data_IF_352429100842
#
_entry.id   IF_352429100842
#
_cell.length_a   1.000
_cell.length_b   1.000
_cell.length_c   1.000
_cell.angle_alpha   90.00
_cell.angle_beta   90.00
_cell.angle_gamma   90.00
#
_symmetry.space_group_name_H-M   'P 1'
#
loop_
_entity.id
_entity.type
_entity.pdbx_description
1 polymer ?
#
# COMPACT_ATOMS: atom_id res chain seq x y z
N UNK A 1 1.19 -19.86 -1.74
CA UNK A 1 0.70 -19.08 -2.75
C UNK A 1 -0.82 -19.41 -2.19
N UNK A 2 -1.36 -18.56 -2.09
CA UNK A 2 -2.65 -18.07 -1.38
C UNK A 2 -2.86 -16.85 -1.82
N UNK A 3 -4.11 -16.59 -2.06
CA UNK A 3 -4.58 -15.31 -2.71
C UNK A 3 -5.29 -14.68 -1.88
N UNK A 4 -4.75 -13.62 -1.19
CA UNK A 4 -4.84 -12.41 -0.07
C UNK A 4 -5.89 -11.33 -1.01
N UNK A 5 -6.56 -10.38 -0.76
CA UNK A 5 -7.21 -9.00 -0.57
C UNK A 5 -7.00 -8.25 0.37
N UNK A 6 -6.10 -7.53 -0.61
CA UNK A 6 -5.64 -6.30 0.38
C UNK A 6 -6.63 -4.83 0.09
N UNK A 7 -6.82 -4.57 1.10
CA UNK A 7 -7.35 -3.08 1.26
C UNK A 7 -6.20 -2.10 1.12
N UNK A 8 -6.53 -1.41 0.54
CA UNK A 8 -5.42 -0.05 -0.02
C UNK A 8 -6.00 1.14 0.28
N UNK A 9 -5.53 1.89 0.74
CA UNK A 9 -5.87 3.42 0.80
C UNK A 9 -4.57 4.46 -0.06
N UNK A 10 -5.28 5.40 -0.73
CA UNK A 10 -4.22 5.94 -1.52
C UNK A 10 -4.81 7.36 -0.64
N UNK A 11 -3.27 7.81 -0.06
CA UNK A 11 -3.10 8.61 1.17
C UNK A 11 -3.27 10.39 0.11
N UNK A 12 -4.17 11.11 0.65
CA UNK A 12 -4.48 12.51 -0.08
C UNK A 12 -5.40 12.37 -0.85
N UNK A 13 -6.20 11.29 -1.27
CA UNK A 13 -7.80 11.00 -1.84
C UNK A 13 -8.32 10.42 -0.95
N UNK A 14 -8.25 9.76 0.09
CA UNK A 14 -8.81 9.55 1.21
C UNK A 14 -9.93 8.31 1.11
N UNK A 15 -9.52 7.27 0.14
CA UNK A 15 -10.63 6.54 -0.81
C UNK A 15 -9.82 4.91 -0.59
N UNK A 16 -10.64 3.98 0.26
CA UNK A 16 -9.75 2.60 0.42
C UNK A 16 -10.61 1.70 -1.34
N UNK A 17 -9.89 0.90 -1.75
CA UNK A 17 -9.73 0.25 -2.13
C UNK A 17 -9.27 -1.62 -2.33
N UNK A 18 -10.31 -2.60 -2.67
CA UNK A 18 -9.22 -3.61 -2.40
C UNK A 18 -8.50 -4.24 -4.02
N UNK A 19 -7.66 -5.09 -3.36
CA UNK A 19 -6.66 -5.97 -4.21
C UNK A 19 -6.42 -6.87 -4.42
N UNK A 20 -6.58 -7.85 -4.97
CA UNK A 20 -6.35 -9.15 -4.99
C UNK A 20 -4.56 -9.30 -5.63
N UNK A 21 -4.30 -10.28 -4.64
CA UNK A 21 -3.06 -10.54 -5.36
C UNK A 21 -2.48 -11.99 -4.17
N UNK A 22 -1.31 -12.62 -4.91
CA UNK A 22 -0.99 -13.84 -4.32
C UNK A 22 0.25 -13.46 -3.85
N UNK A 23 0.30 -14.38 -1.87
CA UNK A 23 1.06 -13.53 -0.99
C UNK A 23 2.86 -13.70 -1.40
N UNK A 24 2.82 -14.61 -2.21
CA UNK A 24 4.44 -15.46 -3.22
C UNK A 24 4.82 -14.10 -3.82
N UNK A 25 4.09 -13.47 -4.27
CA UNK A 25 4.56 -12.08 -5.34
C UNK A 25 5.27 -11.14 -4.39
N UNK A 26 5.91 -10.48 -5.42
CA UNK A 26 7.09 -9.31 -4.57
C UNK A 26 6.02 -7.77 -4.67
N UNK A 27 6.05 -7.23 -3.84
CA UNK A 27 5.98 -5.51 -4.06
C UNK A 27 5.64 -4.96 -5.04
N UNK A 28 6.16 -4.88 -5.84
CA UNK A 28 6.56 -4.87 -7.41
C UNK A 28 5.58 -4.93 -7.85
N UNK A 29 4.81 -6.07 -8.08
CA UNK A 29 3.78 -6.82 -8.53
C UNK A 29 2.34 -6.30 -7.85
N UNK A 30 2.17 -5.55 -6.83
CA UNK A 30 1.18 -5.18 -6.26
C UNK A 30 1.19 -3.98 -6.63
N UNK A 31 2.31 -3.28 -6.61
CA UNK A 31 2.24 -1.43 -7.21
C UNK A 31 1.51 -1.74 -8.88
N UNK A 32 2.01 -2.49 -9.23
CA UNK A 32 1.34 -2.89 -11.17
C UNK A 32 -0.13 -3.19 -10.77
N UNK A 33 -0.28 -4.03 -10.24
CA UNK A 33 -2.25 -4.15 -9.76
C UNK A 33 -2.58 -2.68 -9.10
N UNK A 34 -1.73 -2.44 -8.26
CA UNK A 34 -2.71 -0.86 -7.91
C UNK A 34 -2.85 0.21 -9.20
N UNK A 35 -1.78 0.08 -9.84
CA UNK A 35 -2.34 0.99 -10.72
C UNK A 35 -2.65 1.16 -12.21
N UNK A 36 -3.02 -0.65 -12.11
CA UNK A 36 -4.59 -1.47 -12.86
C UNK A 36 -5.76 -0.87 -12.56
N UNK A 37 -5.65 -0.96 -10.88
CA UNK A 37 -6.85 -0.85 -10.69
C UNK A 37 -7.42 0.71 -10.70
N UNK A 38 -6.67 1.81 -10.36
CA UNK A 38 -6.65 3.36 -10.03
C UNK A 38 -5.74 3.75 -11.51
N UNK A 39 -6.21 3.75 -12.74
CA UNK A 39 -5.20 4.28 -13.82
C UNK A 39 -5.33 5.61 -13.75
N UNK A 40 -6.48 6.21 -13.49
CA UNK A 40 -6.97 7.41 -13.85
C UNK A 40 -6.06 8.39 -12.42
N UNK A 41 -6.17 7.76 -11.29
CA UNK A 41 -5.37 8.89 -10.39
C UNK A 41 -4.17 8.26 -10.17
N UNK A 42 -3.51 7.06 -10.69
CA UNK A 42 -1.68 7.04 -10.17
C UNK A 42 -1.85 6.94 -12.18
N UNK A 43 -1.27 8.11 -12.68
CA UNK A 43 -0.53 8.10 -13.87
C UNK A 43 1.04 7.98 -14.24
N UNK A 44 1.64 8.12 -13.09
CA UNK A 44 3.32 7.83 -12.64
C UNK A 44 3.33 6.37 -12.78
N UNK A 45 4.67 5.69 -13.19
CA UNK A 45 5.25 3.92 -13.50
C UNK A 45 4.78 3.83 -11.56
N UNK A 46 4.40 2.38 -12.19
CA UNK A 46 3.92 1.55 -10.73
C UNK A 46 5.45 1.94 -9.96
N UNK A 47 6.72 1.88 -10.45
CA UNK A 47 7.83 1.76 -10.07
C UNK A 47 7.92 2.97 -8.81
N UNK A 48 7.28 4.29 -9.26
CA UNK A 48 7.81 5.25 -8.55
C UNK A 48 6.51 5.22 -7.33
N UNK A 49 5.56 4.63 -7.54
CA UNK A 49 4.67 4.47 -6.25
C UNK A 49 5.32 4.04 -5.34
N UNK A 50 4.87 4.99 -4.00
CA UNK A 50 5.62 4.19 -2.56
C UNK A 50 4.41 3.39 -1.67
N UNK A 51 4.35 2.30 -1.40
CA UNK A 51 3.98 1.47 -1.16
C UNK A 51 4.25 1.64 0.78
N UNK A 52 3.15 2.00 1.70
CA UNK A 52 3.89 1.42 3.16
C UNK A 52 3.02 0.98 3.91
N UNK A 53 3.17 -0.30 4.56
CA UNK A 53 2.40 -0.37 5.62
C UNK A 53 1.70 -0.03 6.53
N UNK A 54 0.29 -0.09 6.24
CA UNK A 54 -0.97 0.31 7.22
C UNK A 54 -0.65 -0.26 8.45
N UNK A 55 0.41 -0.36 9.09
CA UNK A 55 0.91 -1.27 10.77
C UNK A 55 1.56 -0.04 11.16
N UNK A 56 0.65 0.09 12.26
CA UNK A 56 1.33 1.16 13.22
C UNK A 56 2.16 0.06 14.82
N UNK A 57 3.37 -0.37 15.04
CA UNK A 57 3.56 -1.39 15.69
C UNK A 57 2.97 -2.39 15.10
N UNK A 58 1.85 -3.22 16.38
CA UNK A 58 1.77 -4.12 16.00
C UNK A 58 -0.26 -4.42 15.47
N UNK A 59 -0.66 -3.29 14.81
CA UNK A 59 -1.79 -2.88 14.92
C UNK A 59 -2.40 -2.30 13.41
N UNK A 60 -2.83 -3.15 12.68
CA UNK A 60 -3.55 -2.48 11.53
C UNK A 60 -4.22 -1.08 11.40
N UNK A 61 -4.20 -0.29 10.84
CA UNK A 61 -5.67 0.82 10.63
C UNK A 61 -6.65 0.64 10.04
N UNK A 62 -7.59 1.02 10.54
CA UNK A 62 -8.46 1.56 10.09
C UNK A 62 -8.99 2.19 9.07
N UNK A 63 -9.79 2.06 8.49
CA UNK A 63 -10.26 2.78 7.12
C UNK A 63 -10.24 4.07 6.90
N UNK A 64 -10.82 4.43 8.06
CA UNK A 64 -11.34 5.55 8.43
C UNK A 64 -10.28 6.78 8.95
N UNK A 65 -9.06 5.77 9.68
CA UNK A 65 -8.23 6.33 9.94
C UNK A 65 -7.71 6.64 9.35
N UNK A 66 -6.81 5.61 7.68
CA UNK A 66 -6.65 5.90 6.39
C UNK A 66 -6.74 6.83 5.69
N UNK A 67 -7.96 7.25 5.95
CA UNK A 67 -8.41 7.69 5.10
C UNK A 67 -8.23 9.53 5.19
N UNK A 68 -8.08 9.81 6.66
CA UNK A 68 -7.46 10.81 7.51
C UNK A 68 -6.19 11.41 7.16
N UNK A 69 -5.30 10.21 6.81
CA UNK A 69 -4.30 10.11 6.31
C UNK A 69 -3.91 11.07 5.30
N UNK A 70 -2.91 12.94 5.51
CA UNK A 70 -2.44 13.24 5.04
C UNK A 70 -0.61 13.28 4.76
N UNK A 71 -0.06 13.35 3.35
CA UNK A 71 1.20 13.48 2.92
C UNK A 71 1.98 14.57 3.73
N UNK A 72 3.12 13.96 4.35
CA UNK A 72 4.14 14.93 4.95
C UNK A 72 4.62 16.04 3.63
N UNK A 73 5.27 17.26 4.05
CA UNK A 73 5.89 17.93 3.06
C UNK A 73 6.66 17.34 2.17
N UNK A 74 7.12 16.43 2.57
CA UNK A 74 8.50 15.61 2.25
C UNK A 74 7.88 14.56 0.97
N UNK A 75 6.25 14.52 1.05
CA UNK A 75 5.62 13.13 0.36
C UNK A 75 6.10 11.90 1.40
N UNK A 76 6.73 12.28 2.11
CA UNK A 76 6.52 10.62 2.86
C UNK A 76 5.22 10.68 4.00
N UNK A 77 5.14 9.42 4.27
CA UNK A 77 4.29 8.84 5.56
C UNK A 77 5.18 8.96 6.63
N UNK A 78 5.27 10.10 7.91
CA UNK A 78 6.17 9.38 9.01
C UNK A 78 5.56 8.66 9.92
N UNK A 79 5.88 7.36 10.90
CA UNK A 79 5.94 6.77 11.07
C UNK A 79 4.94 5.35 11.11
N UNK A 80 5.15 5.21 9.81
CA UNK A 80 5.08 4.37 8.87
C UNK A 80 6.10 3.41 8.23
N UNK A 81 6.07 1.59 8.00
CA UNK A 81 7.37 1.27 7.27
C UNK A 81 6.79 1.23 5.97
N UNK A 82 7.88 1.73 5.11
CA UNK A 82 7.95 1.27 3.49
C UNK A 82 8.39 -0.02 3.09
N UNK A 83 7.18 -0.33 2.22
CA UNK A 83 7.42 -1.51 1.44
C UNK A 83 8.93 -1.71 0.61
N UNK A 84 9.64 -2.93 0.45
CA UNK A 84 10.64 -2.68 -0.46
C UNK A 84 10.33 -3.45 -1.69
N UNK A 85 10.27 -2.87 -2.94
CA UNK A 85 9.64 -3.01 -3.94
C UNK A 85 10.52 -4.63 -3.92
N UNK A 86 11.96 -5.20 -3.52
CA UNK A 86 12.49 -6.55 -4.29
C UNK A 86 11.83 -7.60 -3.18
N UNK A 87 10.97 -7.63 -2.39
CA UNK A 87 10.76 -8.35 -1.41
C UNK A 87 9.24 -8.95 -2.15
N UNK A 88 8.91 -10.17 -1.36
CA UNK A 88 7.81 -11.09 -1.31
C UNK A 88 6.85 -9.82 -0.11
N UNK A 89 5.64 -10.04 -0.52
CA UNK A 89 4.91 -9.83 0.49
C UNK A 89 4.47 -10.60 1.67
N UNK A 90 4.63 -12.35 1.30
CA UNK A 90 4.65 -12.85 2.67
C UNK A 90 6.37 -12.47 4.02
N UNK A 91 6.53 -11.44 2.98
CA UNK A 91 8.07 -11.79 4.05
C UNK A 91 7.97 -11.24 5.54
N UNK A 92 8.56 -11.46 6.55
CA UNK A 92 8.08 -10.98 8.08
C UNK A 92 8.59 -9.41 7.83
N UNK A 93 9.64 -9.17 7.05
CA UNK A 93 9.30 -7.61 6.98
C UNK A 93 8.24 -6.81 6.48
N UNK A 94 6.98 -7.26 6.02
CA UNK A 94 6.42 -6.86 5.11
C UNK A 94 4.90 -7.58 5.80
N UNK A 95 4.02 -8.76 5.28
CA UNK A 95 2.96 -9.32 6.12
C UNK A 95 3.55 -10.60 6.64
N UNK A 96 4.35 -10.96 6.30
CA UNK A 96 4.70 -12.16 6.77
C UNK A 96 3.84 -13.51 6.54
N UNK A 97 4.61 -15.01 6.99
CA UNK A 97 4.03 -15.95 6.09
C UNK A 97 2.77 -16.56 6.53
N UNK A 98 2.08 -15.64 7.89
CA UNK A 98 0.92 -15.86 8.07
C UNK A 98 -0.30 -14.90 8.18
N UNK A 99 0.14 -14.33 7.12
CA UNK A 99 -0.48 -13.03 6.96
C UNK A 99 -2.42 -13.16 6.81
N UNK A 100 -3.00 -12.82 7.49
CA UNK A 100 -4.94 -12.88 6.86
C UNK A 100 -5.38 -11.78 7.06
N UNK A 101 -5.54 -11.77 5.74
CA UNK A 101 -6.17 -9.68 6.00
C UNK A 101 -7.54 -9.97 7.03
N UNK A 102 -7.89 -8.79 7.26
CA UNK A 102 -9.64 -8.93 8.07
C UNK A 102 -10.62 -7.92 7.41
N UNK A 103 -11.42 -8.13 7.64
CA UNK A 103 -12.64 -6.74 6.94
C UNK A 103 -12.69 -5.97 7.79
N UNK A 104 -12.48 -4.55 7.52
CA UNK A 104 -12.42 -3.16 8.03
C UNK A 104 -11.07 -3.14 8.39
N UNK A 105 -10.12 -3.67 8.35
CA UNK A 105 -9.01 -3.17 8.05
C UNK A 105 -7.93 -2.71 6.95
N UNK A 106 -6.95 -1.73 6.80
CA UNK A 106 -6.19 -1.04 5.74
C UNK A 106 -4.86 -2.02 6.06
N UNK A 107 -4.59 -2.59 4.85
CA UNK A 107 -3.13 -2.55 5.11
C UNK A 107 -2.09 -2.51 4.14
N UNK A 108 -2.19 -1.65 3.66
CA UNK A 108 -1.12 -0.88 2.72
C UNK A 108 -1.73 0.64 1.89
N UNK A 109 -1.16 1.56 2.64
CA UNK A 109 -1.00 3.05 2.01
C UNK A 109 -0.42 3.11 0.86
N UNK A 110 -1.08 3.58 0.04
CA UNK A 110 -0.54 4.25 -1.23
C UNK A 110 0.00 5.81 -1.51
N UNK A 111 1.27 6.18 -1.56
CA UNK A 111 1.43 7.19 -1.67
C UNK A 111 2.01 7.49 -3.03
N UNK A 112 1.26 8.05 -3.97
CA UNK A 112 1.44 8.81 -5.47
C UNK A 112 2.15 10.15 -5.07
N UNK A 113 3.60 10.03 -5.48
CA UNK A 113 4.56 10.99 -5.52
C UNK A 113 4.00 12.06 -6.67
N UNK A 114 3.86 13.38 -6.23
CA UNK A 114 3.43 14.63 -6.90
C UNK A 114 4.34 14.20 -8.21
N UNK A 115 4.23 14.37 -9.47
CA UNK A 115 5.30 14.27 -10.76
C UNK A 115 5.73 16.10 -9.97
N UNK A 116 6.53 15.70 -9.63
CA UNK A 116 7.58 17.21 -9.73
C UNK A 116 8.19 17.09 -11.14
N UNK A 117 7.78 17.90 -11.81
CA UNK A 117 8.25 18.40 -13.49
C UNK A 117 9.91 18.50 -13.09
N UNK A 118 10.62 18.21 -13.62
CA UNK A 118 12.17 18.43 -13.82
C UNK A 118 12.62 19.69 -14.31
#
# INVERSE_FOLDING_TARGET
MVLVELTCVIVGEGRAFDVEIDDGKKVSALKEKIKKKKPNTIKVQPDDLKLFLAKQGDEWMDVDAAEALSLSDDGGLPGFKEMNRRFWLKNEEHFGLNFTPQEDQVHVLVVVPDETES
#
